data_IF_357121811350
#
_entry.id   IF_357121811350
#
_cell.length_a   1.000
_cell.length_b   1.000
_cell.length_c   1.000
_cell.angle_alpha   90.00
_cell.angle_beta   90.00
_cell.angle_gamma   90.00
#
_symmetry.space_group_name_H-M   'P 1'
#
loop_
_entity.id
_entity.type
_entity.pdbx_description
1 polymer ?
#
# COMPACT_ATOMS: atom_id res chain seq x y z
N UNK A 1 26.26 -9.08 2.94
CA UNK A 1 25.19 -8.44 3.64
C UNK A 1 25.30 -6.74 3.20
N UNK A 2 24.22 -6.48 2.13
CA UNK A 2 24.43 -5.09 1.98
C UNK A 2 23.28 -4.36 2.35
N UNK A 3 23.44 -2.99 2.76
CA UNK A 3 23.00 -1.69 3.37
C UNK A 3 21.50 -2.05 2.18
N UNK A 4 20.46 -1.53 2.32
CA UNK A 4 18.91 -1.29 1.68
C UNK A 4 18.79 -0.22 1.91
N UNK A 5 18.72 0.77 0.41
CA UNK A 5 18.04 1.92 0.71
C UNK A 5 16.53 2.28 1.23
N UNK A 6 16.41 3.04 1.67
CA UNK A 6 14.98 3.24 2.61
C UNK A 6 14.25 3.78 1.15
N UNK A 7 12.74 2.92 1.59
CA UNK A 7 12.08 2.33 0.25
C UNK A 7 11.55 3.45 -0.06
N UNK A 8 10.30 4.68 0.67
CA UNK A 8 10.12 5.70 0.28
C UNK A 8 10.90 7.09 -0.05
N UNK A 9 11.81 7.07 0.70
CA UNK A 9 13.31 7.87 0.28
C UNK A 9 13.59 7.77 -1.29
N UNK A 10 14.15 6.77 -1.46
CA UNK A 10 13.88 6.33 -3.02
C UNK A 10 12.58 6.57 -3.84
N UNK A 11 11.63 6.85 -3.50
CA UNK A 11 10.28 7.15 -4.17
C UNK A 11 9.81 8.67 -4.19
N UNK A 12 10.50 9.53 -3.36
CA UNK A 12 10.07 10.52 -2.89
C UNK A 12 10.32 11.47 -4.36
N UNK A 13 8.59 11.90 -4.64
CA UNK A 13 9.00 12.42 -5.89
C UNK A 13 9.16 12.02 -7.19
N UNK A 14 8.32 10.92 -6.90
CA UNK A 14 8.31 9.85 -8.19
C UNK A 14 6.59 9.43 -7.68
N UNK A 15 7.13 8.58 -6.74
CA UNK A 15 5.48 7.61 -6.53
C UNK A 15 4.93 7.58 -4.80
N UNK A 16 5.82 8.85 -4.46
CA UNK A 16 5.36 8.98 -2.41
C UNK A 16 5.82 10.40 -2.78
N UNK A 17 5.03 11.19 -1.97
CA UNK A 17 4.54 12.90 -2.13
C UNK A 17 5.03 12.72 -0.56
N UNK A 18 5.42 14.22 -0.01
CA UNK A 18 6.12 14.65 0.95
C UNK A 18 5.37 14.54 1.86
N UNK A 19 5.88 14.18 3.36
CA UNK A 19 5.02 14.22 4.21
C UNK A 19 4.70 16.02 5.17
N UNK A 20 6.04 16.20 4.90
CA UNK A 20 5.74 17.79 4.69
C UNK A 20 5.63 18.64 3.54
N UNK A 21 4.83 19.79 3.85
CA UNK A 21 4.34 20.71 2.24
C UNK A 21 4.42 22.46 2.66
N UNK A 22 5.93 22.64 2.36
CA UNK A 22 5.69 24.12 2.95
C UNK A 22 7.09 24.63 2.01
N UNK A 23 7.26 26.34 2.31
CA UNK A 23 7.73 26.80 1.81
C UNK A 23 8.82 27.84 2.87
N UNK A 24 10.32 27.53 2.56
CA UNK A 24 11.04 28.53 3.28
C UNK A 24 12.11 29.20 3.26
N UNK A 25 12.24 30.79 3.63
CA UNK A 25 13.56 31.18 3.64
C UNK A 25 14.88 30.34 3.98
N UNK A 26 15.98 30.83 3.54
CA UNK A 26 17.11 30.26 4.04
C UNK A 26 17.47 30.05 6.00
N UNK A 27 17.00 31.35 6.27
CA UNK A 27 16.97 32.05 7.59
C UNK A 27 15.88 30.80 8.75
N UNK A 28 14.63 30.59 8.05
CA UNK A 28 13.68 30.53 8.87
C UNK A 28 13.28 28.65 8.36
N UNK A 29 14.32 27.75 7.83
CA UNK A 29 14.42 26.39 7.45
C UNK A 29 14.37 25.57 8.45
N UNK A 30 15.27 26.33 9.52
CA UNK A 30 15.78 25.10 10.68
C UNK A 30 15.20 25.56 11.75
N UNK A 31 14.20 26.44 11.85
CA UNK A 31 13.49 26.79 13.28
C UNK A 31 12.02 26.20 12.58
N UNK A 32 11.64 25.73 11.36
CA UNK A 32 10.50 25.02 10.78
C UNK A 32 10.78 23.75 10.83
N UNK A 33 11.47 23.35 10.68
CA UNK A 33 12.10 21.76 10.78
C UNK A 33 11.89 21.12 11.86
N UNK A 34 12.86 22.39 12.81
CA UNK A 34 12.49 21.91 14.49
C UNK A 34 11.03 22.14 14.66
N UNK A 35 10.51 22.53 14.74
CA UNK A 35 8.97 22.86 15.52
C UNK A 35 7.93 21.74 14.24
N UNK A 36 8.05 21.28 13.11
CA UNK A 36 7.89 20.16 12.56
C UNK A 36 8.14 18.91 13.40
N UNK A 37 8.95 18.48 13.60
CA UNK A 37 9.33 17.39 14.32
C UNK A 37 9.43 17.43 15.80
N UNK A 38 9.24 18.37 16.40
CA UNK A 38 8.14 18.11 17.88
C UNK A 38 6.91 18.24 17.77
N UNK A 39 6.11 18.91 16.60
CA UNK A 39 4.73 19.02 16.41
C UNK A 39 4.49 17.37 16.47
N UNK A 40 5.40 16.47 15.15
CA UNK A 40 5.08 14.96 15.21
C UNK A 40 5.45 14.52 16.56
N UNK A 41 5.94 14.47 17.08
CA UNK A 41 6.69 13.64 18.03
C UNK A 41 5.30 13.83 19.31
N UNK A 42 5.00 15.22 19.27
CA UNK A 42 3.62 15.49 20.12
C UNK A 42 2.72 15.00 20.39
N UNK A 43 2.34 14.85 18.65
CA UNK A 43 0.80 13.89 18.24
C UNK A 43 1.16 12.91 18.51
N UNK A 44 2.34 12.35 18.29
CA UNK A 44 2.08 10.80 18.02
C UNK A 44 2.13 10.15 20.21
N UNK A 45 2.39 10.93 20.66
CA UNK A 45 2.74 10.53 22.31
C UNK A 45 1.49 10.86 22.42
N UNK A 46 0.55 11.80 22.38
CA UNK A 46 -0.63 12.35 23.12
C UNK A 46 -1.71 11.35 22.28
N UNK A 47 -1.82 10.50 21.02
CA UNK A 47 -2.55 9.88 20.11
C UNK A 47 -2.33 8.83 20.28
N UNK A 48 -1.73 7.88 21.30
CA UNK A 48 -0.94 6.65 21.02
C UNK A 48 -2.17 5.59 20.83
N UNK A 49 -3.12 6.05 21.29
CA UNK A 49 -4.50 5.26 21.44
C UNK A 49 -5.34 5.39 19.98
N UNK A 50 -4.94 5.78 19.40
CA UNK A 50 -5.90 6.24 17.99
C UNK A 50 -5.09 5.56 16.79
N UNK A 51 -4.16 4.90 16.80
CA UNK A 51 -3.80 4.36 15.54
C UNK A 51 -3.41 5.11 14.41
N UNK A 52 -2.24 6.30 14.95
CA UNK A 52 -2.10 7.64 13.64
C UNK A 52 -1.50 7.00 12.93
N UNK A 53 -1.45 6.77 11.35
CA UNK A 53 -0.50 6.23 10.64
C UNK A 53 0.73 7.40 10.06
N UNK A 54 -0.29 8.56 9.71
CA UNK A 54 0.47 9.32 8.97
C UNK A 54 0.28 11.06 9.84
N UNK A 55 1.08 11.46 9.40
CA UNK A 55 1.30 13.31 10.09
C UNK A 55 1.69 13.99 8.38
N UNK A 56 0.51 14.79 8.08
CA UNK A 56 1.00 15.96 7.02
C UNK A 56 0.87 17.38 7.72
N UNK A 57 1.92 18.21 7.54
CA UNK A 57 1.98 19.11 8.26
C UNK A 57 1.79 20.37 6.78
N UNK A 58 1.41 20.89 6.62
CA UNK A 58 1.06 22.18 5.42
C UNK A 58 1.48 23.38 5.82
N UNK A 59 2.39 24.28 5.86
CA UNK A 59 2.43 25.93 6.64
C UNK A 59 1.62 26.88 5.17
N UNK A 60 0.70 27.68 5.60
CA UNK A 60 0.48 28.89 4.34
C UNK A 60 0.91 30.21 5.50
N UNK A 61 1.69 30.87 5.15
CA UNK A 61 2.30 32.18 5.89
C UNK A 61 2.28 31.91 7.57
N UNK A 62 1.59 32.40 8.31
CA UNK A 62 1.58 32.49 9.69
C UNK A 62 0.62 30.82 10.26
N UNK A 63 -0.29 30.35 9.03
CA UNK A 63 -1.06 29.14 9.25
C UNK A 63 -0.67 27.90 9.03
N UNK A 64 -0.60 26.94 10.20
CA UNK A 64 0.01 25.61 10.23
C UNK A 64 -1.15 25.05 9.65
N UNK A 65 -1.58 24.30 8.54
CA UNK A 65 -2.54 22.74 8.94
C UNK A 65 -1.72 21.69 9.06
N UNK A 66 -2.15 20.57 9.57
CA UNK A 66 -1.83 19.30 10.48
C UNK A 66 -2.77 18.37 9.68
N UNK A 67 -2.98 17.58 9.39
CA UNK A 67 -3.93 16.58 8.76
C UNK A 67 -3.32 15.29 9.25
N UNK A 68 -4.05 14.42 10.26
CA UNK A 68 -3.71 13.52 10.78
C UNK A 68 -4.41 12.14 9.99
N UNK A 69 -4.10 11.37 9.45
CA UNK A 69 -4.23 10.36 9.02
C UNK A 69 -4.36 9.04 10.19
N UNK A 70 -5.54 8.58 10.54
CA UNK A 70 -5.78 7.93 11.59
C UNK A 70 -6.96 6.68 10.87
N UNK A 71 -6.64 5.95 12.00
CA UNK A 71 -7.91 4.02 11.50
C UNK A 71 -9.20 4.52 12.57
N UNK A 72 -9.16 5.19 13.78
CA UNK A 72 -9.83 5.46 14.52
C UNK A 72 -10.08 6.73 14.27
N UNK A 73 -10.37 7.51 13.80
CA UNK A 73 -11.07 8.88 14.46
C UNK A 73 -12.14 9.15 15.15
N UNK A 74 -12.38 8.41 15.76
CA UNK A 74 -13.38 8.72 17.18
C UNK A 74 -12.71 9.08 17.92
N UNK A 75 -11.87 8.17 18.31
CA UNK A 75 -10.80 8.13 19.41
C UNK A 75 -9.98 9.99 19.63
N UNK A 76 -9.73 10.68 18.50
CA UNK A 76 -9.03 11.66 18.10
C UNK A 76 -9.95 12.73 18.02
N UNK A 77 -11.29 12.84 17.73
CA UNK A 77 -12.43 13.79 18.14
C UNK A 77 -13.05 13.80 19.80
N UNK A 78 -12.79 12.25 20.40
CA UNK A 78 -13.60 12.44 21.43
C UNK A 78 -15.45 12.66 21.22
N UNK A 79 -15.39 13.44 22.98
CA UNK A 79 -16.41 13.34 23.05
C UNK A 79 -17.10 14.79 22.51
N UNK A 80 -17.93 14.71 21.47
CA UNK A 80 -18.99 16.42 21.02
C UNK A 80 -17.43 16.92 20.49
N UNK A 81 -16.05 16.28 19.71
CA UNK A 81 -15.49 17.62 19.36
C UNK A 81 -14.07 17.94 20.41
N UNK A 82 -14.20 17.34 21.78
CA UNK A 82 -13.46 18.06 23.21
C UNK A 82 -12.14 18.07 22.67
N UNK A 83 -11.42 16.35 22.40
CA UNK A 83 -10.16 16.07 22.49
C UNK A 83 -9.88 17.21 21.26
N UNK A 84 -10.20 17.50 20.00
CA UNK A 84 -9.94 17.98 19.19
C UNK A 84 -9.54 19.39 19.53
N UNK A 85 -10.04 20.15 20.03
CA UNK A 85 -10.48 21.30 20.28
C UNK A 85 -9.26 21.66 21.64
N UNK A 86 -9.28 20.53 22.74
CA UNK A 86 -7.72 20.49 23.72
C UNK A 86 -6.62 20.49 22.77
N UNK A 87 -6.35 20.03 21.89
CA UNK A 87 -5.39 19.58 21.10
C UNK A 87 -4.84 21.00 20.77
N UNK A 88 -6.34 21.40 19.37
CA UNK A 88 -5.60 22.93 18.87
C UNK A 88 -5.19 23.73 20.05
N UNK A 89 -5.64 23.95 20.87
CA UNK A 89 -5.30 24.54 22.19
C UNK A 89 -3.63 24.82 22.59
N UNK A 90 -3.75 23.22 23.42
CA UNK A 90 -2.16 22.74 23.51
C UNK A 90 -1.00 23.31 22.59
N UNK A 91 -1.36 22.73 20.96
CA UNK A 91 -0.78 23.55 20.19
C UNK A 91 -0.12 24.28 19.87
N UNK A 92 -1.46 25.63 19.71
CA UNK A 92 -1.08 26.86 19.94
C UNK A 92 -0.40 27.21 21.15
N UNK A 93 -0.66 26.58 22.33
CA UNK A 93 0.09 27.40 23.64
C UNK A 93 1.38 26.76 24.11
N UNK A 94 2.01 25.37 23.36
CA UNK A 94 3.81 25.13 22.98
C UNK A 94 4.28 25.41 22.04
N UNK A 95 3.43 26.26 21.00
CA UNK A 95 4.15 26.58 19.32
C UNK A 95 4.29 27.56 19.39
N UNK A 96 3.23 28.51 19.81
CA UNK A 96 2.54 29.96 19.61
C UNK A 96 2.46 30.31 18.19
N UNK A 97 1.94 29.04 17.66
CA UNK A 97 1.31 29.18 16.76
C UNK A 97 -0.45 29.03 16.25
N UNK A 98 -0.48 29.57 14.79
CA UNK A 98 -2.04 29.27 15.04
C UNK A 98 -1.99 28.02 13.75
N UNK A 99 -2.60 26.81 14.54
CA UNK A 99 -2.87 25.71 14.46
C UNK A 99 -4.16 24.92 14.14
N UNK A 100 -4.33 24.81 12.93
CA UNK A 100 -5.56 23.90 11.83
C UNK A 100 -5.37 22.74 12.13
N UNK A 101 -6.14 21.75 12.44
CA UNK A 101 -6.10 20.61 12.66
C UNK A 101 -7.52 19.85 11.61
N UNK A 102 -6.28 18.74 10.94
CA UNK A 102 -7.75 18.10 10.05
C UNK A 102 -7.63 16.50 10.29
N UNK A 103 -8.67 15.73 10.39
CA UNK A 103 -8.48 14.43 10.84
C UNK A 103 -9.15 13.70 9.55
N UNK A 104 -8.15 12.81 8.71
CA UNK A 104 -8.56 11.84 7.32
C UNK A 104 -8.94 10.56 8.37
N UNK A 105 -9.76 9.87 7.61
CA UNK A 105 -10.43 8.42 8.10
C UNK A 105 -9.30 7.57 7.03
N UNK A 106 -8.76 6.40 7.63
CA UNK A 106 -8.22 5.37 7.17
C UNK A 106 -8.69 4.19 7.22
N UNK A 107 -9.82 3.78 6.35
CA UNK A 107 -10.45 2.97 5.67
C UNK A 107 -10.57 1.41 5.65
N UNK A 108 -9.12 1.54 5.65
CA UNK A 108 -8.58 -0.18 5.41
C UNK A 108 -7.47 -0.05 5.82
N UNK A 109 -7.06 -0.06 7.36
CA UNK A 109 -5.94 -0.45 8.50
C UNK A 109 -4.95 -1.43 8.19
N UNK A 110 -5.28 -2.77 7.21
CA UNK A 110 -4.08 -3.18 7.14
C UNK A 110 -4.17 -3.75 5.60
N UNK A 111 -3.73 -2.43 5.12
CA UNK A 111 -3.20 -2.05 3.98
C UNK A 111 -2.17 -0.79 4.07
N UNK A 112 -2.04 -0.07 5.55
CA UNK A 112 -1.30 0.33 5.88
C UNK A 112 -0.31 0.00 6.47
N UNK A 113 1.13 0.56 6.21
CA UNK A 113 1.90 -0.62 6.30
C UNK A 113 2.76 0.00 7.92
N UNK A 114 2.42 1.06 8.36
CA UNK A 114 2.70 1.69 9.24
C UNK A 114 1.56 1.34 10.67
N UNK A 115 -0.15 0.68 10.59
CA UNK A 115 -0.61 0.55 11.38
C UNK A 115 -0.44 -1.15 11.41
N UNK A 116 -0.54 -1.92 10.56
CA UNK A 116 -0.05 -3.54 10.43
C UNK A 116 1.34 -3.20 10.98
N UNK A 117 2.51 -2.85 11.03
CA UNK A 117 3.59 -2.89 11.92
C UNK A 117 3.34 -2.21 13.66
N UNK A 118 2.81 -1.40 13.57
CA UNK A 118 1.99 -1.31 15.27
C UNK A 118 1.31 -2.50 15.56
N UNK A 119 0.28 -2.76 14.88
CA UNK A 119 -0.73 -4.33 15.49
C UNK A 119 0.24 -5.26 15.76
N UNK A 120 0.95 -5.36 14.79
CA UNK A 120 2.31 -6.87 14.91
C UNK A 120 3.01 -6.51 16.24
N UNK A 121 3.63 -5.21 16.80
CA UNK A 121 4.00 -4.51 18.03
C UNK A 121 3.32 -4.85 18.78
N UNK A 122 2.00 -3.88 18.94
CA UNK A 122 1.46 -4.49 20.16
C UNK A 122 0.87 -5.96 20.57
N UNK A 123 0.93 -7.03 19.79
CA UNK A 123 0.97 -8.21 19.57
C UNK A 123 1.63 -8.74 19.98
N UNK A 124 3.33 -8.62 19.41
CA UNK A 124 4.45 -8.71 20.62
C UNK A 124 4.18 -8.51 21.90
N UNK A 125 3.94 -7.25 22.35
CA UNK A 125 4.36 -6.69 23.54
C UNK A 125 3.28 -7.59 24.45
N UNK A 126 1.83 -8.23 24.08
CA UNK A 126 1.21 -9.14 24.45
C UNK A 126 1.17 -10.46 24.57
N UNK A 127 2.75 -10.71 24.61
CA UNK A 127 3.73 -11.96 24.28
C UNK A 127 2.92 -13.30 23.19
N UNK A 128 2.51 -12.87 22.09
CA UNK A 128 2.09 -13.35 21.35
C UNK A 128 3.29 -14.15 20.70
N UNK A 129 2.92 -15.38 20.16
CA UNK A 129 4.24 -15.97 19.34
C UNK A 129 4.45 -15.22 17.70
N UNK A 130 5.70 -14.19 17.48
CA UNK A 130 5.75 -13.54 16.48
C UNK A 130 5.48 -14.48 15.08
N UNK A 131 5.72 -15.46 15.01
CA UNK A 131 5.33 -16.36 13.20
C UNK A 131 3.89 -16.52 13.45
N UNK A 132 2.75 -16.56 14.39
CA UNK A 132 1.69 -16.12 14.25
C UNK A 132 1.38 -15.28 14.10
N UNK A 133 1.74 -13.90 14.86
CA UNK A 133 1.32 -12.76 14.60
C UNK A 133 1.73 -12.08 13.00
N UNK A 134 2.76 -12.65 12.37
CA UNK A 134 2.79 -12.36 11.27
C UNK A 134 1.93 -13.06 10.21
N UNK A 135 2.34 -14.51 10.19
CA UNK A 135 1.11 -15.15 9.48
C UNK A 135 -0.65 -14.70 9.72
N UNK A 136 -0.75 -13.81 10.68
CA UNK A 136 -2.29 -13.40 10.72
C UNK A 136 -1.86 -12.15 9.60
N UNK A 137 -1.39 -11.27 10.04
CA UNK A 137 -1.28 -10.22 9.30
C UNK A 137 -1.11 -10.40 8.04
N UNK A 138 -0.01 -11.06 7.05
CA UNK A 138 -0.14 -10.88 6.11
C UNK A 138 -1.54 -11.76 5.49
N UNK A 139 -1.88 -12.87 6.02
CA UNK A 139 -3.05 -13.14 5.43
C UNK A 139 -4.39 -12.22 5.62
N UNK A 140 -4.48 -11.30 6.28
CA UNK A 140 -5.35 -9.98 6.50
C UNK A 140 -5.21 -8.79 5.61
N UNK A 141 -4.09 -8.58 5.31
CA UNK A 141 -3.32 -7.85 4.31
C UNK A 141 -3.73 -8.21 2.85
N UNK A 142 -3.18 -9.54 2.71
CA UNK A 142 -3.35 -10.66 0.81
C UNK A 142 -5.04 -10.19 0.84
N UNK A 143 -5.65 -11.00 2.01
CA UNK A 143 -7.60 -11.13 2.06
C UNK A 143 -7.91 -10.07 1.33
N UNK A 144 -7.33 -8.64 1.95
CA UNK A 144 -8.14 -7.22 1.18
C UNK A 144 -7.80 -6.28 0.04
N UNK A 145 -6.96 -7.71 -0.44
CA UNK A 145 -5.93 -7.14 -1.85
C UNK A 145 -4.90 -6.32 -2.04
N UNK A 146 -4.52 -6.86 -1.56
CA UNK A 146 -2.61 -6.33 -1.67
C UNK A 146 -2.03 -6.98 -2.30
N UNK A 147 -1.01 -6.49 -3.37
CA UNK A 147 -0.25 -7.33 -4.10
C UNK A 147 0.88 -7.91 -3.77
N UNK A 148 1.17 -7.90 -2.95
CA UNK A 148 2.32 -8.30 -1.68
C UNK A 148 2.70 -7.57 -0.80
N UNK A 149 2.52 -8.84 -0.05
CA UNK A 149 3.19 -7.99 1.45
C UNK A 149 4.76 -8.64 1.82
N UNK A 150 5.58 -8.18 2.30
CA UNK A 150 6.67 -8.44 3.21
C UNK A 150 6.99 -8.06 4.35
N UNK A 151 7.07 -8.65 5.71
CA UNK A 151 6.99 -8.51 7.01
C UNK A 151 8.34 -8.61 7.56
N UNK A 152 9.40 -8.40 8.35
CA UNK A 152 11.04 -8.32 8.73
C UNK A 152 10.36 -8.10 10.14
N UNK A 153 11.18 -9.59 11.03
CA UNK A 153 11.22 -8.59 12.92
C UNK A 153 12.10 -9.48 13.00
N UNK A 154 12.86 -8.50 13.83
CA UNK A 154 14.19 -8.08 14.19
C UNK A 154 14.75 -8.17 15.59
N UNK A 155 15.24 -9.15 16.59
CA UNK A 155 15.60 -9.03 17.91
C UNK A 155 15.71 -10.10 18.34
N UNK A 156 15.84 -9.92 19.82
CA UNK A 156 15.60 -11.51 20.93
C UNK A 156 13.60 -12.08 20.83
N UNK A 157 13.80 -12.97 19.29
CA UNK A 157 12.88 -13.27 19.03
C UNK A 157 12.74 -14.46 19.98
N UNK A 158 11.15 -14.29 20.69
CA UNK A 158 10.75 -15.50 21.66
C UNK A 158 11.84 -15.81 23.08
N UNK A 159 12.28 -14.32 23.02
CA UNK A 159 13.08 -14.01 24.81
C UNK A 159 14.81 -14.99 23.95
N UNK A 160 15.05 -15.01 22.85
CA UNK A 160 16.03 -16.06 22.58
C UNK A 160 17.53 -15.39 23.59
N UNK A 161 18.37 -15.95 23.76
CA UNK A 161 19.58 -15.13 24.05
C UNK A 161 20.22 -14.13 23.17
N UNK A 162 20.47 -14.86 21.42
CA UNK A 162 20.95 -14.41 20.91
C UNK A 162 19.79 -13.91 19.71
N UNK A 163 19.89 -12.33 19.01
CA UNK A 163 18.86 -11.85 18.59
C UNK A 163 19.09 -12.15 17.16
N UNK A 164 17.75 -12.67 16.00
CA UNK A 164 18.02 -13.09 14.84
C UNK A 164 17.00 -12.50 14.28
N UNK A 165 17.13 -12.21 12.66
CA UNK A 165 16.13 -11.65 11.98
C UNK A 165 15.02 -12.76 11.24
N UNK A 166 13.67 -12.52 11.37
CA UNK A 166 13.08 -13.74 10.45
C UNK A 166 11.73 -12.51 9.48
N UNK A 167 11.86 -13.06 8.24
CA UNK A 167 11.05 -12.37 7.08
C UNK A 167 9.96 -13.38 6.75
N UNK A 168 8.94 -13.18 6.68
CA UNK A 168 7.75 -13.57 5.54
C UNK A 168 7.29 -12.53 4.03
N UNK A 169 7.77 -12.99 3.30
CA UNK A 169 6.54 -12.80 2.24
C UNK A 169 5.83 -13.54 1.44
N UNK A 170 4.78 -12.65 0.96
CA UNK A 170 3.49 -13.76 0.12
C UNK A 170 3.52 -12.22 -1.15
N UNK A 171 2.93 -12.48 -2.28
CA UNK A 171 2.85 -11.60 -3.70
C UNK A 171 4.25 -11.18 -3.77
N UNK A 172 3.84 -10.04 -4.48
CA UNK A 172 4.87 -9.31 -5.24
C UNK A 172 5.49 -8.21 -4.33
N UNK A 173 6.36 -8.32 -4.29
CA UNK A 173 7.36 -6.82 -3.43
C UNK A 173 8.36 -6.22 -4.64
N UNK A 174 8.13 -5.40 -5.81
CA UNK A 174 9.15 -5.27 -6.59
C UNK A 174 10.64 -3.65 -5.79
N UNK A 175 11.34 -4.25 -4.72
CA UNK A 175 12.18 -2.56 -4.29
C UNK A 175 12.67 -2.13 -5.09
N UNK A 176 13.67 -2.51 -6.69
CA UNK A 176 13.65 -1.90 -7.15
C UNK A 176 13.21 -1.38 -8.09
N UNK A 177 12.04 -1.56 -8.48
CA UNK A 177 10.94 -0.83 -9.33
C UNK A 177 10.95 0.73 -8.63
N UNK A 178 11.58 1.90 -8.82
CA UNK A 178 10.80 3.35 -8.60
C UNK A 178 9.65 3.23 -8.76
N UNK A 179 8.93 2.78 -9.38
CA UNK A 179 7.83 3.26 -9.94
C UNK A 179 6.57 2.65 -9.35
N UNK A 180 7.33 1.46 -8.23
CA UNK A 180 6.32 0.40 -7.60
C UNK A 180 6.11 1.25 -6.22
N UNK A 181 4.58 1.24 -5.98
CA UNK A 181 3.99 2.03 -5.24
C UNK A 181 4.30 1.05 -4.00
N UNK A 182 5.41 1.27 -3.32
CA UNK A 182 5.34 0.18 -1.63
C UNK A 182 5.50 1.15 -0.97
N UNK A 183 4.18 0.84 0.40
CA UNK A 183 4.25 1.69 1.20
C UNK A 183 5.01 0.72 2.48
N UNK A 184 5.58 1.39 3.44
CA UNK A 184 6.51 1.23 3.60
C UNK A 184 6.44 0.92 5.64
N UNK A 185 6.46 0.53 6.42
CA UNK A 185 6.00 0.91 8.21
C UNK A 185 7.41 0.44 8.81
N UNK A 186 7.72 1.25 9.75
CA UNK A 186 8.72 0.66 10.80
C UNK A 186 7.99 1.45 11.97
N UNK A 187 7.95 0.08 13.42
CA UNK A 187 7.19 0.23 14.31
C UNK A 187 8.47 -1.01 15.62
N UNK A 188 8.95 -0.48 16.35
CA UNK A 188 9.15 -1.02 17.57
C UNK A 188 8.13 -1.41 18.61
N UNK A 189 8.74 -2.72 19.31
CA UNK A 189 7.56 -3.01 20.29
C UNK A 189 8.67 -3.29 21.36
N UNK A 190 8.11 -2.55 22.24
CA UNK A 190 9.28 -2.84 24.17
C UNK A 190 8.78 -4.49 24.75
N UNK A 191 9.56 -5.17 24.61
CA UNK A 191 9.37 -6.40 25.60
C UNK A 191 10.11 -6.52 26.63
N UNK A 192 9.56 -7.44 27.46
CA UNK A 192 10.24 -7.68 28.60
C UNK A 192 11.72 -8.02 28.14
N UNK A 193 12.06 -9.38 27.25
CA UNK A 193 13.36 -9.58 27.06
C UNK A 193 14.38 -8.31 25.86
N UNK A 194 14.13 -6.83 25.65
CA UNK A 194 14.54 -6.26 25.05
C UNK A 194 13.88 -5.51 23.68
N UNK A 195 14.40 -4.69 23.01
CA UNK A 195 13.85 -3.76 21.63
C UNK A 195 13.77 -5.04 20.51
N UNK A 196 11.77 -5.05 19.69
CA UNK A 196 11.99 -5.95 18.49
C UNK A 196 11.42 -4.94 17.51
N UNK A 197 12.18 -4.61 16.67
CA UNK A 197 12.00 -3.95 15.11
C UNK A 197 11.18 -4.96 14.37
N UNK A 198 10.08 -4.06 14.08
CA UNK A 198 9.00 -4.90 12.88
C UNK A 198 8.92 -4.02 11.84
N UNK A 199 9.51 -4.31 10.18
CA UNK A 199 9.50 -3.65 9.41
C UNK A 199 8.61 -4.51 8.35
N UNK A 200 7.42 -3.41 7.68
CA UNK A 200 6.40 -4.04 6.89
C UNK A 200 6.53 -3.44 5.61
N UNK A 201 6.54 -3.58 4.52
CA UNK A 201 6.07 -3.58 3.26
C UNK A 201 4.96 -4.18 2.14
N UNK A 202 4.16 -2.79 2.23
CA UNK A 202 3.16 -3.09 1.00
C UNK A 202 2.90 -3.12 0.15
N UNK A 203 2.79 -3.90 -1.02
CA UNK A 203 2.89 -3.57 -2.39
C UNK A 203 1.25 -3.35 -2.86
N UNK A 204 1.14 -1.96 -2.97
CA UNK A 204 -0.84 -1.88 -3.35
C UNK A 204 -0.19 -0.93 -4.37
N UNK A 205 -1.54 -1.94 -5.78
CA UNK A 205 -1.43 -0.62 -7.02
C UNK A 205 -2.93 -1.26 -7.44
N UNK A 206 -3.75 -0.44 -8.25
CA UNK A 206 -5.10 -0.14 -8.93
C UNK A 206 -4.76 -1.91 -10.16
N UNK A 207 -5.52 -3.22 -9.26
CA UNK A 207 -5.24 -4.37 -10.59
C UNK A 207 -6.63 -4.50 -10.85
N UNK A 208 -6.73 -5.64 -11.84
CA UNK A 208 -8.14 -6.45 -12.55
C UNK A 208 -7.17 -7.43 -12.17
N UNK A 209 -7.93 -8.27 -11.28
CA UNK A 209 -7.74 -9.87 -10.39
C UNK A 209 -8.79 -10.48 -11.35
N UNK A 210 -8.41 -11.73 -11.86
CA UNK A 210 -9.19 -12.93 -12.12
C UNK A 210 -9.66 -13.72 -11.12
N UNK A 211 -11.12 -13.76 -11.15
CA UNK A 211 -11.45 -15.03 -10.20
C UNK A 211 -12.00 -16.26 -10.69
N UNK A 212 -12.28 -16.44 -11.78
CA UNK A 212 -12.55 -17.87 -12.21
C UNK A 212 -11.11 -17.91 -13.46
N UNK A 213 -10.90 -19.34 -13.62
CA UNK A 213 -9.70 -20.07 -14.91
C UNK A 213 -10.21 -19.68 -16.02
N UNK A 214 -9.28 -19.62 -17.05
CA UNK A 214 -9.88 -19.44 -17.96
C UNK A 214 -8.34 -18.95 -19.11
N UNK A 215 -8.90 -18.94 -20.24
CA UNK A 215 -7.69 -18.60 -21.26
C UNK A 215 -8.28 -17.48 -21.91
N UNK A 216 -7.61 -15.76 -22.12
CA UNK A 216 -7.52 -15.04 -22.31
C UNK A 216 -6.69 -15.05 -23.80
N UNK A 217 -7.31 -15.01 -24.92
CA UNK A 217 -6.82 -14.74 -26.06
C UNK A 217 -5.74 -12.88 -26.29
N UNK A 218 -4.47 -12.95 -27.17
CA UNK A 218 -4.03 -11.95 -27.44
C UNK A 218 -4.95 -10.42 -28.07
N UNK A 219 -6.22 -11.20 -28.44
CA UNK A 219 -6.79 -10.13 -29.23
C UNK A 219 -7.89 -9.61 -27.81
N UNK A 220 -8.34 -10.71 -27.18
CA UNK A 220 -8.89 -10.33 -25.68
C UNK A 220 -8.02 -9.37 -25.11
N UNK A 221 -6.72 -9.56 -24.46
CA UNK A 221 -6.03 -8.66 -24.27
C UNK A 221 -5.51 -7.14 -24.63
N UNK A 222 -5.35 -7.04 -25.99
CA UNK A 222 -5.73 -6.19 -26.55
C UNK A 222 -7.23 -5.12 -26.30
N UNK A 223 -8.20 -5.95 -26.53
CA UNK A 223 -9.26 -5.08 -26.60
C UNK A 223 -9.45 -4.50 -25.17
N UNK A 224 -9.09 -5.33 -23.66
CA UNK A 224 -9.44 -4.74 -22.85
C UNK A 224 -8.54 -3.64 -22.74
N UNK A 225 -7.00 -3.39 -22.85
CA UNK A 225 -6.31 -2.43 -23.01
C UNK A 225 -6.72 -1.53 -23.83
N UNK A 226 -7.10 -1.40 -24.84
CA UNK A 226 -7.47 -0.43 -25.38
C UNK A 226 -9.22 -0.06 -24.67
N UNK A 227 -10.11 -0.24 -23.94
CA UNK A 227 -11.18 0.09 -23.48
C UNK A 227 -10.55 0.67 -22.47
N UNK A 228 -9.56 0.41 -21.43
CA UNK A 228 -9.01 0.98 -20.63
C UNK A 228 -8.42 2.45 -20.74
N UNK A 229 -7.51 2.26 -22.03
CA UNK A 229 -6.63 3.96 -22.51
C UNK A 229 -7.78 4.62 -23.13
N UNK A 230 -8.89 4.43 -23.66
CA UNK A 230 -10.06 5.24 -23.81
C UNK A 230 -10.33 6.28 -23.10
N UNK A 231 -10.61 5.10 -21.69
CA UNK A 231 -11.50 5.93 -20.80
C UNK A 231 -10.64 7.11 -20.09
N UNK A 232 -9.66 7.07 -20.14
CA UNK A 232 -8.19 7.18 -18.84
C UNK A 232 -7.72 8.66 -19.91
N UNK A 233 -8.16 8.29 -21.22
CA UNK A 233 -7.44 9.46 -22.32
C UNK A 233 -5.96 9.64 -21.65
N UNK A 234 -5.59 10.62 -22.02
CA UNK A 234 -4.01 11.16 -21.53
C UNK A 234 -3.80 10.76 -19.89
N UNK A 235 -4.23 10.16 -19.15
CA UNK A 235 -4.15 10.63 -17.50
C UNK A 235 -4.10 9.27 -16.94
N UNK A 236 -3.20 8.54 -17.07
CA UNK A 236 -2.75 7.43 -16.32
C UNK A 236 -1.93 6.42 -17.42
N UNK A 237 -0.82 5.47 -16.70
CA UNK A 237 -0.14 4.25 -16.90
C UNK A 237 -1.05 2.69 -16.79
N UNK A 238 -1.16 2.01 -18.07
CA UNK A 238 -1.83 0.87 -17.79
C UNK A 238 -0.50 -0.08 -18.09
N UNK A 239 -0.63 -1.51 -17.38
CA UNK A 239 0.27 -2.26 -17.59
C UNK A 239 -0.57 -3.70 -18.06
N UNK A 240 -0.14 -4.30 -19.08
CA UNK A 240 -0.13 -6.18 -19.13
C UNK A 240 0.18 -6.83 -18.02
N UNK A 241 -0.18 -7.38 -17.22
CA UNK A 241 0.32 -8.60 -16.29
C UNK A 241 0.11 -9.80 -17.13
N UNK A 242 -0.56 -10.27 -18.04
CA UNK A 242 -0.78 -11.58 -18.64
C UNK A 242 -0.27 -11.53 -20.24
N UNK A 243 0.89 -12.45 -20.60
CA UNK A 243 1.02 -12.64 -22.08
C UNK A 243 0.50 -13.86 -22.58
N UNK A 244 0.25 -13.67 -24.10
CA UNK A 244 0.10 -14.85 -24.64
C UNK A 244 0.97 -15.54 -25.20
N UNK A 245 1.54 -16.52 -24.05
CA UNK A 245 2.67 -17.46 -24.40
C UNK A 245 2.48 -19.06 -24.71
N UNK A 246 1.06 -19.10 -24.37
CA UNK A 246 0.26 -20.84 -25.05
C UNK A 246 -0.03 -20.43 -26.27
N UNK A 247 0.46 -21.04 -27.26
CA UNK A 247 -0.08 -21.93 -28.48
C UNK A 247 -1.64 -22.26 -28.74
N UNK A 248 -2.20 -22.07 -29.09
CA UNK A 248 -3.75 -23.13 -29.54
C UNK A 248 -3.36 -23.62 -30.85
N UNK A 249 -3.15 -24.59 -30.89
CA UNK A 249 -2.93 -25.02 -32.51
C UNK A 249 -4.60 -25.86 -32.96
N UNK A 250 -5.16 -25.61 -34.18
CA UNK A 250 -6.35 -26.17 -34.51
C UNK A 250 -5.85 -27.48 -35.30
N UNK A 251 -6.84 -27.90 -36.34
CA UNK A 251 -6.38 -29.13 -37.02
C UNK A 251 -7.84 -28.93 -37.96
N UNK A 252 -7.60 -29.21 -38.91
CA UNK A 252 -8.94 -28.95 -39.75
C UNK A 252 -10.06 -30.20 -39.55
N UNK A 253 -10.84 -30.56 -39.11
CA UNK A 253 -11.71 -32.29 -39.50
C UNK A 253 -11.40 -32.89 -40.30
N UNK A 254 -10.98 -32.73 -41.46
CA UNK A 254 -10.87 -33.95 -42.13
C UNK A 254 -9.03 -34.67 -41.94
N UNK A 255 -8.26 -34.11 -40.93
CA UNK A 255 -6.77 -34.82 -40.82
C UNK A 255 -7.30 -36.34 -40.15
N UNK A 256 -6.75 -37.41 -40.50
CA UNK A 256 -6.82 -38.62 -39.39
C UNK A 256 -5.85 -38.39 -38.54
N UNK A 257 -6.75 -39.21 -37.01
CA UNK A 257 -6.75 -38.95 -35.74
C UNK A 257 -4.60 -39.27 -36.01
N UNK A 258 -4.06 -39.06 -35.22
CA UNK A 258 -2.42 -39.97 -35.28
C UNK A 258 -1.60 -39.15 -35.45
N UNK A 259 -1.93 -37.97 -36.35
CA UNK A 259 -0.55 -36.79 -37.24
C UNK A 259 -0.07 -35.99 -36.42
N UNK A 260 0.20 -35.95 -35.03
CA UNK A 260 1.12 -34.83 -34.53
C UNK A 260 -0.61 -33.53 -34.25
N UNK A 261 0.84 -32.65 -33.60
CA UNK A 261 -0.45 -31.42 -33.49
C UNK A 261 -0.43 -30.41 -35.11
N UNK A 262 -1.20 -29.43 -34.57
CA UNK A 262 -1.28 -28.25 -36.02
C UNK A 262 -0.82 -27.71 -36.41
N UNK A 263 -1.61 -26.66 -37.09
CA UNK A 263 -0.50 -25.14 -36.90
C UNK A 263 -1.18 -24.62 -35.87
N UNK A 264 -0.51 -23.73 -34.94
CA UNK A 264 -0.78 -22.58 -34.38
C UNK A 264 -1.89 -21.33 -35.40
N UNK A 265 -3.12 -21.60 -34.52
CA UNK A 265 -3.71 -20.71 -34.92
C UNK A 265 -3.92 -19.36 -34.43
N UNK A 266 -3.96 -19.22 -32.91
CA UNK A 266 -3.73 -17.89 -31.97
C UNK A 266 -2.82 -18.23 -30.71
N UNK A 267 -1.98 -17.45 -30.55
CA UNK A 267 -1.99 -17.40 -29.05
C UNK A 267 -2.76 -16.92 -27.50
N UNK A 268 -2.86 -17.68 -26.54
CA UNK A 268 -3.85 -17.49 -25.56
C UNK A 268 -2.42 -17.55 -23.93
N UNK A 269 -3.24 -16.95 -23.26
CA UNK A 269 -2.92 -16.63 -21.87
C UNK A 269 -3.38 -17.59 -21.52
N UNK A 270 -2.69 -18.65 -20.06
CA UNK A 270 -3.42 -19.03 -19.26
C UNK A 270 -3.43 -18.35 -17.58
N UNK A 271 -4.72 -17.94 -17.41
CA UNK A 271 -5.21 -17.37 -16.28
C UNK A 271 -5.80 -18.62 -14.96
N UNK A 272 -4.97 -17.98 -13.94
CA UNK A 272 -5.95 -18.64 -12.49
C UNK A 272 -6.84 -17.58 -11.69
N UNK A 273 -7.37 -18.36 -11.21
CA UNK A 273 -8.17 -17.78 -9.98
C UNK A 273 -6.83 -16.80 -8.75
N UNK A 274 -7.09 -15.62 -9.02
CA UNK A 274 -6.01 -14.88 -8.12
C UNK A 274 -5.47 -14.09 -9.33
N UNK A 275 -5.16 -14.21 -10.31
CA UNK A 275 -3.77 -13.77 -10.93
C UNK A 275 -4.32 -12.16 -11.68
N UNK A 276 -3.64 -11.13 -11.61
CA UNK A 276 -3.72 -9.88 -11.84
C UNK A 276 -3.59 -9.72 -13.33
N UNK A 277 -4.71 -9.63 -13.74
CA UNK A 277 -4.74 -9.31 -15.28
C UNK A 277 -3.80 -7.96 -15.82
N UNK A 278 -4.46 -6.71 -15.31
CA UNK A 278 -4.01 -5.49 -15.74
C UNK A 278 -3.59 -4.67 -13.79
N UNK A 279 -2.70 -3.92 -14.42
CA UNK A 279 -2.61 -2.93 -13.35
C UNK A 279 -2.40 -1.56 -14.11
N UNK A 280 -3.08 -0.61 -13.24
CA UNK A 280 -2.93 0.53 -13.61
C UNK A 280 -2.72 1.55 -12.48
N UNK A 281 -2.34 2.80 -13.00
CA UNK A 281 -1.64 4.08 -12.08
C UNK A 281 -1.74 5.27 -12.50
N UNK A 282 -1.94 6.05 -12.16
CA UNK A 282 -1.97 7.65 -11.81
C UNK A 282 -3.16 7.98 -12.57
N UNK A 283 -4.50 7.48 -11.71
CA UNK A 283 -6.35 7.68 -12.46
C UNK A 283 -6.34 7.63 -10.80
N UNK A 284 -7.59 8.39 -10.56
CA UNK A 284 -8.31 8.81 -9.21
C UNK A 284 -9.34 7.22 -9.54
N UNK A 285 -9.44 6.70 -7.90
CA UNK A 285 -10.25 4.92 -7.92
C UNK A 285 -11.44 5.51 -8.58
N UNK A 286 -12.43 6.20 -8.39
CA UNK A 286 -13.56 5.93 -9.95
C UNK A 286 -13.53 6.11 -11.12
N UNK A 287 -12.35 6.50 -11.30
CA UNK A 287 -11.59 6.43 -13.01
C UNK A 287 -11.20 5.12 -13.51
N UNK A 288 -10.63 4.49 -11.95
CA UNK A 288 -10.24 3.19 -12.36
C UNK A 288 -10.94 2.44 -12.49
N UNK A 289 -11.95 2.09 -11.51
CA UNK A 289 -12.79 1.15 -11.59
C UNK A 289 -13.86 1.43 -12.97
N UNK A 290 -14.66 2.36 -13.52
CA UNK A 290 -15.09 2.37 -14.48
C UNK A 290 -14.27 2.28 -15.72
N UNK A 291 -13.08 2.22 -16.02
CA UNK A 291 -12.08 1.96 -16.91
C UNK A 291 -11.55 0.07 -16.90
N UNK A 292 -11.97 -0.02 -15.52
CA UNK A 292 -11.62 -1.51 -14.93
C UNK A 292 -12.88 -2.23 -15.25
N UNK A 293 -13.98 -1.85 -15.23
CA UNK A 293 -15.11 -2.78 -15.32
C UNK A 293 -15.39 -2.95 -17.39
N UNK A 294 -15.39 -1.94 -18.11
CA UNK A 294 -15.26 -1.86 -19.16
C UNK A 294 -14.39 -2.80 -19.69
N UNK A 295 -12.86 -3.08 -19.03
CA UNK A 295 -12.04 -4.18 -19.38
C UNK A 295 -12.51 -5.21 -19.21
N UNK A 296 -13.35 -5.45 -17.96
CA UNK A 296 -13.61 -6.95 -17.31
C UNK A 296 -14.79 -7.32 -18.58
N UNK A 297 -15.86 -6.48 -19.01
CA UNK A 297 -16.44 -7.04 -19.64
C UNK A 297 -15.95 -7.69 -21.39
N UNK A 298 -14.62 -6.98 -21.61
CA UNK A 298 -13.96 -7.90 -22.45
C UNK A 298 -12.67 -9.20 -22.46
N UNK A 299 -13.26 -9.57 -21.07
CA UNK A 299 -12.42 -10.69 -21.03
C UNK A 299 -13.38 -11.67 -20.33
N UNK A 300 -13.14 -13.29 -20.95
CA UNK A 300 -13.85 -14.02 -20.67
C UNK A 300 -13.71 -14.82 -19.37
N UNK A 301 -13.04 -14.37 -18.56
CA UNK A 301 -12.99 -14.59 -17.34
C UNK A 301 -13.86 -13.53 -16.24
N UNK A 302 -14.24 -14.37 -15.42
CA UNK A 302 -15.04 -13.33 -14.12
C UNK A 302 -13.63 -12.68 -13.18
N UNK A 303 -13.52 -11.16 -13.39
CA UNK A 303 -12.84 -10.08 -12.58
C UNK A 303 -13.50 -9.32 -11.78
N UNK A 304 -12.41 -8.73 -10.71
CA UNK A 304 -12.96 -8.17 -9.14
C UNK A 304 -11.68 -7.16 -9.38
N UNK A 305 -11.86 -5.71 -9.29
CA UNK A 305 -11.62 -4.75 -8.84
C UNK A 305 -10.64 -5.16 -8.16
N UNK A 306 -9.52 -4.56 -7.97
CA UNK A 306 -8.49 -4.63 -6.63
C UNK A 306 -8.20 -3.24 -6.48
N UNK A 307 -8.64 -1.90 -5.35
CA UNK A 307 -8.61 -1.42 -5.19
C UNK A 307 -6.90 -0.99 -4.58
N UNK A 308 -6.44 0.53 -4.98
CA UNK A 308 -5.61 0.84 -3.48
C UNK A 308 -6.73 1.40 -2.62
N UNK A 309 -5.91 1.14 -1.66
CA UNK A 309 -6.48 2.09 -0.30
C UNK A 309 -5.28 2.97 0.11
N UNK A 310 -5.00 4.11 -0.41
CA UNK A 310 -3.81 4.92 0.65
C UNK A 310 -4.50 6.17 -0.11
N UNK A 311 -5.57 6.60 1.05
CA UNK A 311 -6.15 7.90 0.82
C UNK A 311 -5.36 8.72 2.25
#
# INVERSE_FOLDING_TARGET
>A
MGQKVHPIGMRLGISTDWASKWYAEKGQYADYLEADIQIREFIRKRLKNASVSRIQIERARDAVTVTIFTARPGVVIGKKGEDISRLKVDMSNKFAINANINIEEIRKPELDAYLVAENICQQLEKRVMFRRAMKRAVASTMRLGALGIKINVAGRLNGAEIARAEWVREGRVPLHTLRANIDYGFAEALTGYGILGVKVWIYNEFGLKATTRGRVTARQIEAARRAINRHIKRGGKVWIRIFPDVPVTSKPLEVRQGKGKGNVEYWAAKVQPGTVLYEMEGVSEKVAREAFTLAAAKLPVKTVFVSRTVM
#
